data_IF_879027653767
#
_entry.id   IF_879027653767
#
_cell.length_a   1.000
_cell.length_b   1.000
_cell.length_c   1.000
_cell.angle_alpha   90.00
_cell.angle_beta   90.00
_cell.angle_gamma   90.00
#
_symmetry.space_group_name_H-M   'P 1'
#
loop_
_entity.id
_entity.type
_entity.pdbx_description
1 polymer ?
#
# COMPACT_ATOMS: atom_id res chain seq x y z
N UNK A 1 9.43 -25.51 -45.29
CA UNK A 1 8.08 -24.59 -45.02
C UNK A 1 8.02 -24.33 -46.68
N UNK A 2 6.92 -24.53 -46.32
CA UNK A 2 5.97 -24.32 -48.04
C UNK A 2 5.77 -22.85 -48.32
N UNK A 3 6.04 -22.07 -49.64
CA UNK A 3 6.31 -21.07 -49.91
C UNK A 3 4.74 -20.16 -49.73
N UNK A 4 3.65 -21.31 -49.55
CA UNK A 4 2.44 -21.03 -49.16
C UNK A 4 2.46 -20.33 -47.79
N UNK A 5 2.80 -21.00 -47.28
CA UNK A 5 2.82 -20.97 -45.38
C UNK A 5 3.40 -19.50 -45.34
N UNK A 6 4.60 -18.80 -46.04
CA UNK A 6 5.25 -17.80 -45.21
C UNK A 6 5.01 -16.30 -45.37
N UNK A 7 3.91 -16.40 -45.83
CA UNK A 7 2.41 -14.73 -45.07
C UNK A 7 2.02 -15.45 -43.87
N UNK A 8 1.37 -16.30 -43.45
CA UNK A 8 1.11 -16.78 -42.08
C UNK A 8 1.95 -16.80 -41.12
N UNK A 9 3.34 -17.60 -41.44
CA UNK A 9 4.39 -17.49 -40.64
C UNK A 9 4.62 -16.12 -40.31
N UNK A 10 4.59 -14.91 -41.20
CA UNK A 10 5.33 -13.66 -40.91
C UNK A 10 4.60 -12.70 -40.30
N UNK A 11 3.39 -12.91 -40.96
CA UNK A 11 2.19 -11.95 -40.30
C UNK A 11 1.40 -12.44 -38.80
N UNK A 12 1.18 -13.92 -38.91
CA UNK A 12 0.63 -14.54 -37.87
C UNK A 12 1.66 -14.96 -36.43
N UNK A 13 2.26 -15.95 -37.15
CA UNK A 13 3.16 -16.83 -36.07
C UNK A 13 4.53 -15.72 -35.54
N UNK A 14 4.92 -14.92 -36.47
CA UNK A 14 6.24 -14.53 -35.58
C UNK A 14 5.63 -13.27 -34.63
N UNK A 15 4.32 -12.73 -34.85
CA UNK A 15 3.75 -12.08 -33.81
C UNK A 15 3.62 -12.67 -32.51
N UNK A 16 2.71 -14.09 -33.01
CA UNK A 16 2.17 -14.71 -31.88
C UNK A 16 3.87 -14.77 -30.75
N UNK A 17 5.40 -15.30 -31.25
CA UNK A 17 6.42 -15.43 -30.50
C UNK A 17 6.33 -14.28 -30.24
N UNK A 18 6.56 -12.96 -31.10
CA UNK A 18 7.04 -11.42 -29.68
C UNK A 18 6.63 -11.79 -29.18
N UNK A 19 4.79 -11.32 -29.23
CA UNK A 19 3.93 -11.57 -27.61
C UNK A 19 4.78 -12.09 -26.59
N UNK A 20 4.68 -13.59 -27.17
CA UNK A 20 5.15 -14.66 -26.12
C UNK A 20 6.18 -14.48 -25.23
N UNK A 21 7.57 -14.26 -26.35
CA UNK A 21 8.66 -13.76 -26.03
C UNK A 21 8.50 -12.35 -25.00
N UNK A 22 7.96 -11.09 -25.31
CA UNK A 22 7.91 -10.24 -24.31
C UNK A 22 6.94 -10.36 -23.27
N UNK A 23 6.18 -11.45 -23.52
CA UNK A 23 5.59 -11.86 -21.75
C UNK A 23 6.13 -12.91 -20.73
N UNK A 24 6.74 -13.40 -21.87
CA UNK A 24 7.85 -14.53 -20.94
C UNK A 24 9.13 -13.49 -20.24
N UNK A 25 9.46 -12.49 -20.79
CA UNK A 25 10.54 -11.86 -20.18
C UNK A 25 9.92 -11.26 -19.18
N UNK A 26 8.80 -10.27 -19.66
CA UNK A 26 8.04 -10.03 -18.26
C UNK A 26 8.07 -10.10 -17.29
N UNK A 27 7.61 -11.75 -16.86
CA UNK A 27 7.23 -12.36 -16.11
C UNK A 27 8.57 -12.85 -15.19
N UNK A 28 9.83 -13.22 -16.35
CA UNK A 28 10.98 -13.15 -15.65
C UNK A 28 11.74 -12.35 -14.97
N UNK A 29 11.00 -11.11 -15.44
CA UNK A 29 11.69 -9.71 -14.78
C UNK A 29 11.83 -9.83 -13.42
N UNK A 30 12.74 -9.65 -12.55
CA UNK A 30 13.17 -8.74 -10.98
C UNK A 30 12.89 -7.87 -11.32
N UNK A 31 12.24 -7.55 -9.60
CA UNK A 31 11.85 -6.87 -9.24
C UNK A 31 12.68 -5.79 -8.14
N UNK A 32 12.54 -4.63 -8.35
CA UNK A 32 13.27 -4.07 -7.18
C UNK A 32 12.33 -3.07 -6.84
N UNK A 33 13.24 -2.61 -5.36
CA UNK A 33 12.50 -1.94 -4.50
C UNK A 33 13.54 -0.63 -4.51
N UNK A 34 13.21 0.67 -4.20
CA UNK A 34 13.96 1.86 -4.43
C UNK A 34 13.36 2.69 -3.11
N UNK A 35 14.28 2.81 -2.32
CA UNK A 35 14.31 3.88 -1.24
C UNK A 35 15.06 4.85 -1.38
N UNK A 36 14.56 6.04 -1.14
CA UNK A 36 15.04 7.68 -0.96
C UNK A 36 16.39 7.49 -0.07
N UNK A 37 17.23 7.91 -0.41
CA UNK A 37 18.31 7.97 0.30
C UNK A 37 19.39 9.54 -0.26
N UNK A 38 18.45 10.45 0.02
CA UNK A 38 19.39 11.67 -0.19
C UNK A 38 18.18 12.15 -1.28
N UNK A 39 19.38 12.40 -2.17
CA UNK A 39 19.49 13.08 -3.42
C UNK A 39 18.58 11.72 -4.73
N UNK A 40 19.13 10.46 -4.02
CA UNK A 40 19.71 9.25 -5.12
C UNK A 40 18.47 8.14 -4.09
N UNK A 41 17.84 7.34 -5.47
CA UNK A 41 17.31 5.74 -5.30
C UNK A 41 18.16 5.15 -4.89
N UNK A 42 18.35 4.45 -3.87
CA UNK A 42 19.01 3.21 -3.40
C UNK A 42 17.51 2.19 -3.93
N UNK A 43 18.83 1.08 -4.64
CA UNK A 43 18.02 -0.10 -5.21
C UNK A 43 18.14 -1.61 -4.58
N UNK A 44 16.91 -2.27 -3.65
CA UNK A 44 17.09 -3.17 -3.03
C UNK A 44 16.24 -4.33 -4.43
N UNK A 45 16.72 -5.39 -3.83
CA UNK A 45 16.20 -7.00 -4.79
C UNK A 45 14.67 -7.01 -3.63
N UNK A 46 13.50 -6.64 -4.66
CA UNK A 46 11.89 -6.98 -4.13
C UNK A 46 11.42 -8.21 -4.18
N UNK A 47 11.30 -8.98 -3.14
CA UNK A 47 10.93 -10.69 -2.97
C UNK A 47 9.62 -10.70 -1.77
N UNK A 48 8.35 -10.12 -2.63
CA UNK A 48 7.40 -10.04 -1.74
C UNK A 48 6.48 -11.41 -1.91
N UNK A 49 6.00 -12.28 -0.90
CA UNK A 49 5.04 -13.31 -1.39
C UNK A 49 3.73 -12.74 -2.15
N UNK A 50 2.97 -11.68 -1.57
CA UNK A 50 1.67 -11.44 -1.49
C UNK A 50 1.38 -11.06 -2.85
N UNK A 51 0.56 -11.85 -3.48
CA UNK A 51 -0.48 -11.35 -4.88
C UNK A 51 -1.78 -11.77 -4.49
N UNK A 52 -2.23 -11.22 -5.72
CA UNK A 52 -3.54 -10.60 -5.72
C UNK A 52 -4.66 -12.02 -5.18
N UNK A 53 -4.54 -13.48 -5.21
CA UNK A 53 -4.30 -14.86 -4.82
C UNK A 53 -4.52 -14.87 -3.27
N UNK A 54 -3.44 -14.22 -2.93
CA UNK A 54 -3.23 -14.52 -1.12
C UNK A 54 -3.54 -13.53 -0.27
N UNK A 55 -4.28 -11.96 -1.36
CA UNK A 55 -4.37 -10.77 -0.43
C UNK A 55 -6.12 -11.16 0.01
N UNK A 56 -6.61 -10.91 0.92
CA UNK A 56 -7.89 -11.14 1.93
C UNK A 56 -7.90 -9.33 1.32
N UNK A 57 -9.10 -9.54 1.14
CA UNK A 57 -9.71 -8.41 0.40
C UNK A 57 -11.15 -8.76 -0.07
N UNK A 58 -12.26 -7.78 -0.21
CA UNK A 58 -13.35 -7.83 -0.65
C UNK A 58 -13.35 -8.20 -2.14
N UNK A 59 -14.54 -9.09 -2.46
CA UNK A 59 -13.63 -10.01 -3.88
C UNK A 59 -14.53 -8.79 -4.58
N UNK A 60 -15.60 -7.94 -5.12
CA UNK A 60 -15.57 -6.80 -5.74
C UNK A 60 -14.65 -5.99 -5.44
N UNK A 61 -13.82 -5.33 -4.52
CA UNK A 61 -12.61 -4.13 -4.93
C UNK A 61 -11.73 -5.01 -5.24
N UNK A 62 -11.61 -6.06 -5.09
CA UNK A 62 -10.37 -7.06 -5.57
C UNK A 62 -10.25 -7.07 -7.14
N UNK A 63 -11.68 -7.88 -7.71
CA UNK A 63 -12.15 -7.56 -9.46
C UNK A 63 -11.95 -6.12 -9.74
N UNK A 64 -12.52 -5.20 -9.29
CA UNK A 64 -12.51 -3.55 -9.95
C UNK A 64 -10.97 -3.30 -10.01
N UNK A 65 -10.01 -3.66 -9.02
CA UNK A 65 -8.68 -2.78 -8.98
C UNK A 65 -7.84 -4.31 -10.26
N UNK A 66 -7.90 -4.96 -10.57
CA UNK A 66 -7.69 -6.01 -11.54
C UNK A 66 -8.10 -5.49 -12.85
N UNK A 67 -9.19 -5.48 -13.28
CA UNK A 67 -9.75 -4.68 -14.12
C UNK A 67 -9.34 -3.52 -14.53
N UNK A 68 -9.15 -2.54 -13.74
CA UNK A 68 -8.52 -0.97 -13.91
C UNK A 68 -7.21 -1.19 -13.95
N UNK A 69 -6.25 -2.38 -13.44
CA UNK A 69 -4.83 -2.44 -13.86
C UNK A 69 -4.57 -2.67 -14.90
N UNK A 70 -5.62 -3.78 -15.60
CA UNK A 70 -5.53 -4.81 -16.79
C UNK A 70 -5.96 -3.76 -18.33
N UNK A 71 -6.90 -2.78 -18.24
CA UNK A 71 -7.13 -1.50 -18.72
C UNK A 71 -6.04 -0.73 -19.05
N UNK A 72 -5.38 -0.15 -17.53
CA UNK A 72 -4.08 0.61 -17.91
C UNK A 72 -2.96 -0.08 -18.34
N UNK A 73 -2.84 -1.50 -18.40
CA UNK A 73 -1.75 -2.06 -18.99
C UNK A 73 -1.85 -2.15 -20.57
N UNK A 74 -3.29 -1.79 -21.19
CA UNK A 74 -3.15 -2.36 -22.38
C UNK A 74 -3.79 -0.66 -22.72
N UNK A 75 -3.79 0.25 -22.21
CA UNK A 75 -4.20 1.44 -22.41
C UNK A 75 -3.39 2.65 -23.12
N UNK A 76 -1.85 2.07 -23.80
CA UNK A 76 -1.11 2.71 -24.02
C UNK A 76 -1.92 4.07 -25.49
N UNK A 77 -1.82 3.18 -26.09
CA UNK A 77 -2.97 3.94 -27.49
C UNK A 77 -3.89 4.86 -27.24
N UNK A 78 -4.54 4.48 -26.26
CA UNK A 78 -6.01 5.37 -25.44
C UNK A 78 -5.61 6.29 -24.92
N UNK A 79 -4.00 6.24 -24.00
CA UNK A 79 -3.78 7.01 -23.09
C UNK A 79 -3.11 8.62 -24.78
N UNK A 80 -2.65 8.10 -25.80
CA UNK A 80 -1.76 8.28 -26.49
C UNK A 80 -2.67 9.83 -27.55
N UNK A 81 -4.24 8.46 -27.79
CA UNK A 81 -5.33 9.31 -29.21
C UNK A 81 -6.30 10.34 -27.76
N UNK A 82 -6.19 10.08 -26.72
CA UNK A 82 -6.76 11.17 -25.90
C UNK A 82 -6.00 12.61 -25.81
N UNK A 83 -4.06 12.09 -25.81
CA UNK A 83 -3.78 13.16 -25.08
C UNK A 83 -2.90 13.65 -23.54
N UNK A 84 -3.47 12.18 -22.88
CA UNK A 84 -3.15 12.04 -21.59
C UNK A 84 -1.61 11.32 -21.29
N UNK A 85 -1.02 12.15 -20.42
CA UNK A 85 -0.10 11.19 -19.86
C UNK A 85 -0.50 9.65 -19.66
N UNK A 86 0.12 8.59 -19.50
CA UNK A 86 0.18 7.38 -19.52
C UNK A 86 0.41 7.15 -17.89
N UNK A 87 -0.08 7.57 -17.06
CA UNK A 87 -0.29 7.18 -15.41
C UNK A 87 -1.55 6.99 -14.59
N UNK A 88 -1.85 6.61 -14.18
CA UNK A 88 -2.97 6.24 -13.14
C UNK A 88 -2.20 6.21 -11.23
N UNK A 89 -3.54 7.36 -11.02
CA UNK A 89 -3.42 7.45 -9.63
C UNK A 89 -4.90 6.04 -8.22
N UNK A 90 -3.76 6.09 -7.15
CA UNK A 90 -4.57 5.01 -6.70
C UNK A 90 -4.52 5.49 -5.25
N UNK A 91 -5.39 5.92 -4.34
CA UNK A 91 -5.60 6.15 -3.01
C UNK A 91 -6.22 4.49 -2.05
N UNK A 92 -4.92 4.17 -1.34
CA UNK A 92 -5.76 3.20 -0.50
C UNK A 92 -5.25 3.96 1.27
N UNK A 93 -6.71 3.66 1.63
CA UNK A 93 -7.20 4.61 2.60
C UNK A 93 -7.82 3.43 3.39
N UNK A 94 -7.58 3.96 5.09
CA UNK A 94 -8.22 2.83 5.99
C UNK A 94 -7.43 2.49 7.31
N UNK A 95 -7.57 1.79 7.95
CA UNK A 95 -7.24 1.86 9.38
C UNK A 95 -5.67 0.85 9.19
N UNK A 96 -4.84 1.49 10.04
CA UNK A 96 -3.39 0.10 10.49
C UNK A 96 -4.07 -1.16 10.28
N UNK A 97 -3.14 -1.84 10.12
CA UNK A 97 -3.04 -3.24 9.83
C UNK A 97 -4.17 -3.79 8.59
N UNK A 98 -4.49 -3.25 7.87
CA UNK A 98 -5.92 -3.83 6.68
C UNK A 98 -5.16 -4.37 5.54
N UNK A 99 -3.84 -4.00 5.25
CA UNK A 99 -2.89 -4.97 4.34
C UNK A 99 -2.86 -3.64 3.32
N UNK A 100 -2.67 -2.79 3.42
CA UNK A 100 -2.45 -1.73 2.11
C UNK A 100 -1.42 -1.87 1.58
N UNK A 101 -0.12 -2.01 2.07
CA UNK A 101 1.42 -2.65 1.57
C UNK A 101 1.62 -3.62 1.32
N UNK A 102 0.51 -4.86 1.49
CA UNK A 102 0.27 -5.94 0.60
C UNK A 102 -0.06 -5.95 -0.36
N UNK A 103 -1.62 -5.02 -0.52
CA UNK A 103 -1.85 -5.04 -1.83
C UNK A 103 -1.07 -4.37 -2.95
N UNK A 104 0.17 -3.07 -2.60
CA UNK A 104 1.00 -2.37 -3.08
C UNK A 104 2.23 -3.75 -3.54
N UNK A 105 2.53 -4.94 -3.01
CA UNK A 105 3.32 -5.82 -3.59
C UNK A 105 2.67 -6.52 -4.59
N UNK A 106 1.24 -6.91 -4.11
CA UNK A 106 0.75 -7.73 -4.99
C UNK A 106 0.16 -6.90 -6.36
N UNK A 107 0.06 -6.21 -6.44
CA UNK A 107 0.18 -4.70 -7.35
C UNK A 107 1.56 -4.95 -8.16
N UNK A 108 2.66 -5.12 -7.36
CA UNK A 108 4.12 -5.02 -7.79
C UNK A 108 4.15 -6.57 -8.26
N UNK A 109 3.69 -7.39 -7.98
CA UNK A 109 4.22 -8.61 -8.67
C UNK A 109 3.17 -9.39 -9.74
N UNK A 110 1.75 -8.70 -9.94
CA UNK A 110 0.69 -8.87 -10.79
C UNK A 110 1.83 -7.92 -12.17
N UNK A 111 1.78 -7.12 -12.80
CA UNK A 111 2.44 -5.70 -13.08
C UNK A 111 3.64 -6.12 -13.53
N UNK A 112 4.32 -6.48 -12.80
CA UNK A 112 6.12 -6.76 -12.85
C UNK A 112 6.84 -5.57 -13.09
N UNK A 113 6.47 -4.39 -12.08
CA UNK A 113 6.70 -2.92 -11.98
C UNK A 113 7.66 -2.76 -10.43
N UNK A 114 8.83 -1.95 -11.33
CA UNK A 114 9.54 -1.77 -9.76
C UNK A 114 8.95 -0.77 -9.43
N UNK A 115 9.04 -0.41 -7.62
CA UNK A 115 8.70 0.12 -6.45
C UNK A 115 9.41 1.33 -6.22
N UNK A 116 9.07 2.29 -6.26
CA UNK A 116 9.78 3.72 -5.64
C UNK A 116 9.02 3.84 -4.53
N UNK A 117 9.62 3.88 -3.07
CA UNK A 117 9.04 4.02 -2.20
C UNK A 117 9.29 5.60 -1.92
N UNK A 118 8.67 6.25 -1.94
CA UNK A 118 9.36 7.73 -1.71
C UNK A 118 8.37 8.40 -0.08
N UNK A 119 9.23 8.46 0.50
CA UNK A 119 8.91 9.27 1.98
C UNK A 119 9.18 10.37 2.24
N UNK A 120 8.06 11.30 2.64
CA UNK A 120 8.25 12.61 2.33
C UNK A 120 8.67 12.90 3.43
N UNK A 121 8.97 12.43 4.37
CA UNK A 121 9.28 13.34 5.98
C UNK A 121 11.51 13.18 5.32
N UNK A 122 11.83 12.62 4.21
CA UNK A 122 13.27 12.12 4.22
C UNK A 122 13.13 13.26 3.20
N UNK A 123 12.62 13.96 2.60
CA UNK A 123 12.79 14.92 1.39
C UNK A 123 12.44 16.43 1.59
N UNK A 124 13.74 17.19 1.60
CA UNK A 124 13.94 18.05 1.82
C UNK A 124 13.50 19.18 1.60
N UNK A 125 13.09 19.56 0.23
CA UNK A 125 12.15 20.46 -0.47
C UNK A 125 11.77 19.81 -1.93
N UNK A 126 11.40 20.74 -2.88
CA UNK A 126 9.86 20.59 -3.80
C UNK A 126 11.35 19.99 -4.81
N UNK A 127 12.91 20.49 -5.03
CA UNK A 127 13.31 20.48 -6.52
C UNK A 127 14.18 19.61 -5.84
N UNK A 128 14.17 19.15 -4.60
CA UNK A 128 14.79 17.10 -4.63
C UNK A 128 13.47 16.50 -5.02
N UNK A 129 12.38 16.80 -4.26
CA UNK A 129 11.27 15.96 -4.84
C UNK A 129 11.04 15.60 -6.47
N UNK A 130 11.04 16.87 -6.55
CA UNK A 130 11.31 16.60 -8.51
C UNK A 130 12.57 16.10 -9.24
N UNK A 131 13.23 16.08 -8.93
CA UNK A 131 14.44 15.30 -9.16
C UNK A 131 14.34 13.59 -8.73
N UNK A 132 13.89 13.83 -7.29
CA UNK A 132 13.46 11.97 -7.17
C UNK A 132 12.87 11.28 -8.42
N UNK A 133 11.34 12.03 -8.62
CA UNK A 133 10.58 11.88 -9.08
C UNK A 133 10.66 11.73 -10.72
N UNK A 134 11.65 12.63 -11.29
CA UNK A 134 12.15 12.07 -12.83
C UNK A 134 13.20 11.45 -12.58
N UNK A 135 13.78 10.74 -11.47
CA UNK A 135 15.00 9.97 -12.37
C UNK A 135 14.09 8.37 -11.89
N UNK A 136 13.00 8.44 -11.50
CA UNK A 136 12.09 7.30 -11.64
C UNK A 136 12.15 6.48 -13.20
N UNK A 137 12.10 5.03 -13.33
CA UNK A 137 12.17 4.77 -14.79
C UNK A 137 10.59 4.45 -15.09
N UNK A 138 10.26 4.11 -16.84
CA UNK A 138 8.61 3.50 -16.97
C UNK A 138 8.51 1.80 -16.03
N UNK A 139 7.40 1.79 -16.50
CA UNK A 139 6.73 0.70 -15.96
C UNK A 139 7.36 0.66 -14.42
N UNK A 140 6.80 1.46 -13.35
CA UNK A 140 7.04 2.17 -11.93
C UNK A 140 5.87 2.13 -11.13
N UNK A 141 5.75 1.67 -10.21
CA UNK A 141 4.63 2.63 -8.71
C UNK A 141 5.59 3.36 -7.86
N UNK A 142 4.92 4.22 -8.20
CA UNK A 142 5.60 5.33 -6.82
C UNK A 142 4.60 5.13 -5.51
N UNK A 143 5.07 4.73 -4.82
CA UNK A 143 4.68 5.02 -3.24
C UNK A 143 4.62 6.18 -2.86
N UNK A 144 3.34 6.91 -1.78
CA UNK A 144 3.74 7.74 -1.00
C UNK A 144 2.83 7.53 0.24
N UNK A 145 3.40 7.06 1.52
CA UNK A 145 3.09 6.29 2.40
C UNK A 145 2.79 7.31 3.21
N UNK A 146 1.22 7.05 4.36
CA UNK A 146 1.33 7.88 5.32
C UNK A 146 1.14 9.48 5.05
N UNK A 147 0.12 9.92 3.83
CA UNK A 147 0.46 11.42 3.17
C UNK A 147 -0.20 12.80 4.29
N UNK A 148 -1.55 12.25 4.93
CA UNK A 148 -1.73 12.54 6.43
C UNK A 148 -0.84 12.99 7.18
N UNK A 149 0.42 12.33 7.79
CA UNK A 149 1.30 12.83 8.65
C UNK A 149 2.70 13.67 7.89
N UNK A 150 2.80 13.48 6.76
CA UNK A 150 4.26 13.60 6.36
C UNK A 150 3.95 15.12 5.56
N UNK A 151 2.87 15.41 5.65
CA UNK A 151 2.25 16.83 5.22
C UNK A 151 1.33 17.47 6.14
N UNK A 152 2.74 19.10 6.33
CA UNK A 152 2.19 19.64 7.46
C UNK A 152 0.40 20.53 6.51
N UNK A 153 -0.42 19.11 5.75
CA UNK A 153 -1.68 19.18 5.38
C UNK A 153 -3.14 20.33 5.81
N UNK A 154 -2.68 20.66 7.17
CA UNK A 154 -3.36 21.40 8.40
C UNK A 154 -3.07 22.63 8.04
N UNK A 155 -2.30 23.46 7.12
CA UNK A 155 -1.92 24.53 6.63
C UNK A 155 -2.78 24.74 6.33
N UNK A 156 -4.46 25.51 7.13
CA UNK A 156 -5.31 25.86 6.74
C UNK A 156 -4.97 27.10 6.28
N UNK A 157 -5.75 27.11 5.27
CA UNK A 157 -5.22 29.00 4.42
C UNK A 157 -5.99 30.12 6.01
N UNK A 158 -6.95 29.41 6.51
CA UNK A 158 -7.84 30.06 7.81
C UNK A 158 -6.37 30.26 8.66
N UNK A 159 -5.40 29.61 8.96
CA UNK A 159 -4.45 30.16 9.96
C UNK A 159 -3.34 30.87 9.39
N UNK A 160 -3.02 30.92 8.52
CA UNK A 160 -2.23 32.42 7.66
C UNK A 160 -3.00 33.41 7.74
N UNK A 161 -4.70 33.28 7.64
CA UNK A 161 -4.95 34.72 7.89
C UNK A 161 -4.76 35.29 8.82
N UNK A 162 -4.90 34.08 10.57
CA UNK A 162 -5.26 34.73 11.80
C UNK A 162 -3.65 35.09 12.50
N UNK A 163 -3.12 34.58 11.89
CA UNK A 163 -1.31 34.82 12.13
C UNK A 163 -0.65 36.76 11.56
N UNK A 164 -1.31 37.04 10.51
CA UNK A 164 -0.99 38.05 10.12
C UNK A 164 -1.79 39.39 10.58
N UNK A 165 -2.72 38.91 11.26
CA UNK A 165 -3.55 39.92 11.86
C UNK A 165 -3.06 40.53 13.74
N UNK A 166 -1.81 39.53 14.12
CA UNK A 166 -1.25 39.51 15.40
C UNK A 166 0.09 39.96 15.54
N UNK A 167 0.84 40.24 14.70
CA UNK A 167 2.36 40.54 14.54
C UNK A 167 2.32 41.78 13.78
N UNK A 168 1.91 43.24 14.69
CA UNK A 168 2.88 44.19 14.56
C UNK A 168 3.56 44.19 15.82
N UNK A 169 4.83 44.20 16.22
CA UNK A 169 5.64 44.44 16.60
C UNK A 169 6.74 43.63 16.99
N UNK A 170 7.63 44.12 16.27
CA UNK A 170 9.35 43.41 16.20
C UNK A 170 9.60 42.68 15.67
N UNK A 171 10.49 42.83 14.79
CA UNK A 171 12.33 42.48 13.93
C UNK A 171 12.93 41.24 14.67
N UNK A 172 12.78 40.32 14.15
CA UNK A 172 14.31 39.69 13.55
C UNK A 172 13.79 38.24 12.78
N UNK A 173 14.27 38.33 11.50
CA UNK A 173 13.94 37.05 9.98
C UNK A 173 15.07 36.06 10.67
N UNK A 174 14.00 35.13 11.58
CA UNK A 174 14.68 34.07 11.93
C UNK A 174 15.04 33.46 10.61
N UNK A 175 15.70 33.02 9.73
CA UNK A 175 16.58 32.31 8.80
C UNK A 175 16.01 30.74 9.20
N UNK A 176 14.93 29.95 8.91
CA UNK A 176 14.34 29.30 9.11
C UNK A 176 13.96 28.64 7.66
N UNK A 177 14.82 29.17 6.83
CA UNK A 177 14.76 28.95 5.65
C UNK A 177 15.17 27.47 4.60
N UNK A 178 14.40 26.46 5.43
CA UNK A 178 14.03 25.04 4.77
C UNK A 178 13.15 24.78 4.02
N UNK A 179 12.92 25.47 2.59
CA UNK A 179 11.57 24.53 1.96
C UNK A 179 11.09 23.25 2.08
N UNK A 180 10.91 23.30 2.85
CA UNK A 180 9.90 22.21 3.47
C UNK A 180 8.91 21.67 1.94
N UNK A 181 9.16 20.32 1.83
CA UNK A 181 7.99 19.41 0.80
C UNK A 181 6.66 19.96 0.93
N UNK A 182 6.13 21.12 -0.22
CA UNK A 182 4.58 21.07 0.13
C UNK A 182 3.74 20.71 -0.73
N UNK A 183 1.81 20.56 0.04
CA UNK A 183 1.43 19.86 -1.15
C UNK A 183 1.39 20.52 -2.33
N UNK A 184 1.29 21.80 -2.89
CA UNK A 184 1.59 22.36 -4.22
C UNK A 184 2.37 21.43 -4.84
N UNK A 185 3.55 21.27 -4.23
CA UNK A 185 4.94 20.56 -5.25
C UNK A 185 4.44 19.60 -5.18
N UNK A 186 3.87 18.90 -4.44
CA UNK A 186 3.51 17.40 -5.00
C UNK A 186 2.29 17.44 -5.74
N UNK A 187 1.03 17.80 -5.70
CA UNK A 187 0.32 18.35 -7.01
C UNK A 187 0.54 18.70 -8.43
N UNK A 188 1.78 20.18 -8.44
CA UNK A 188 2.45 19.74 -9.35
C UNK A 188 2.87 19.03 -10.48
N UNK A 189 3.75 17.81 -9.17
CA UNK A 189 4.45 16.88 -10.03
C UNK A 189 3.60 15.73 -10.46
N UNK A 190 2.09 15.59 -9.67
CA UNK A 190 1.61 14.65 -10.37
C UNK A 190 0.06 14.58 -11.34
N UNK A 191 -0.16 16.18 -11.74
CA UNK A 191 -0.85 16.51 -12.49
C UNK A 191 -0.07 17.65 -13.43
N UNK A 192 0.64 18.25 -13.24
CA UNK A 192 1.67 19.39 -13.96
C UNK A 192 2.36 19.00 -15.16
N UNK A 193 3.06 19.61 -15.57
CA UNK A 193 4.17 19.07 -16.85
C UNK A 193 4.68 18.12 -16.57
N UNK A 194 5.23 18.17 -15.60
CA UNK A 194 6.34 17.07 -15.19
C UNK A 194 5.74 15.67 -15.26
N UNK A 195 4.07 15.66 -14.95
CA UNK A 195 3.85 14.36 -14.95
C UNK A 195 3.81 13.46 -15.77
N UNK A 196 4.27 13.75 -17.31
CA UNK A 196 4.51 13.48 -18.53
C UNK A 196 5.88 13.01 -18.52
N UNK A 197 6.71 13.24 -17.44
CA UNK A 197 8.38 12.56 -17.53
C UNK A 197 8.33 11.03 -17.20
N UNK A 198 8.54 10.13 -17.92
CA UNK A 198 8.28 8.74 -18.14
C UNK A 198 7.02 8.10 -18.61
N UNK A 199 6.98 7.06 -19.44
CA UNK A 199 5.68 6.79 -19.48
C UNK A 199 5.43 5.45 -18.81
N UNK A 200 3.99 5.23 -18.22
CA UNK A 200 3.19 3.89 -17.70
C UNK A 200 3.92 3.71 -16.19
N UNK A 201 3.17 4.50 -15.46
CA UNK A 201 3.64 5.37 -14.13
C UNK A 201 2.44 4.89 -13.32
N UNK A 202 2.36 4.23 -12.25
CA UNK A 202 1.64 4.14 -11.24
C UNK A 202 2.03 4.63 -9.89
N UNK A 203 0.87 5.69 -9.51
CA UNK A 203 1.26 6.37 -8.10
C UNK A 203 0.43 5.59 -7.01
N UNK A 204 0.85 5.68 -6.01
CA UNK A 204 -0.28 4.88 -4.76
C UNK A 204 0.32 5.47 -3.63
N UNK A 205 -0.82 6.40 -3.29
CA UNK A 205 -0.20 6.76 -1.77
C UNK A 205 -1.49 6.43 -0.77
N UNK A 206 -0.92 6.25 0.25
CA UNK A 206 -1.56 5.74 1.85
C UNK A 206 -2.17 6.70 2.92
N UNK A 207 -3.03 6.45 3.58
CA UNK A 207 -3.65 7.14 4.38
C UNK A 207 -4.07 6.32 5.31
N UNK A 208 -4.42 6.72 6.53
CA UNK A 208 -5.17 6.27 7.86
C UNK A 208 -6.26 7.53 8.10
N UNK A 209 -6.03 8.17 7.81
CA UNK A 209 -7.10 9.26 8.13
C UNK A 209 -7.13 9.93 6.41
N UNK A 210 -8.42 9.56 5.46
CA UNK A 210 -9.08 9.85 4.24
C UNK A 210 -9.48 11.31 4.46
N UNK A 211 -9.68 11.89 6.00
CA UNK A 211 -10.58 12.73 6.33
C UNK A 211 -9.58 14.16 6.67
N UNK A 212 -8.55 14.34 6.82
CA UNK A 212 -7.18 14.73 6.99
C UNK A 212 -7.08 14.98 5.92
N UNK A 213 -7.17 14.86 4.67
CA UNK A 213 -6.71 15.13 3.11
C UNK A 213 -7.44 16.23 2.89
N UNK A 214 -6.39 17.06 2.00
CA UNK A 214 -6.86 17.90 1.04
C UNK A 214 -7.95 17.81 -0.06
N UNK A 215 -8.88 18.53 -0.20
CA UNK A 215 -9.64 18.00 -1.43
C UNK A 215 -8.92 17.77 -2.62
N UNK A 216 -8.21 18.88 -2.68
CA UNK A 216 -7.24 18.74 -3.95
C UNK A 216 -6.21 17.66 -4.34
N UNK A 217 -6.17 16.62 -3.46
CA UNK A 217 -5.62 15.52 -3.52
C UNK A 217 -6.41 14.57 -4.04
N UNK A 218 -7.85 14.35 -3.77
CA UNK A 218 -8.55 13.47 -4.03
C UNK A 218 -9.70 13.77 -5.71
N UNK A 219 -9.01 14.82 -6.25
CA UNK A 219 -9.40 15.24 -7.85
C UNK A 219 -9.02 14.01 -9.00
N UNK A 220 -10.17 13.95 -9.47
CA UNK A 220 -9.60 12.92 -10.77
C UNK A 220 -8.10 13.16 -11.66
N UNK A 221 -7.46 12.14 -11.73
CA UNK A 221 -6.62 12.81 -12.72
C UNK A 221 -4.93 13.06 -11.61
N UNK A 222 -5.25 13.01 -10.39
CA UNK A 222 -4.47 12.52 -8.72
C UNK A 222 -4.64 11.47 -8.39
N UNK A 223 -5.87 11.31 -8.14
CA UNK A 223 -6.59 9.87 -7.53
C UNK A 223 -7.68 9.52 -7.92
N UNK A 224 -7.07 8.86 -9.20
CA UNK A 224 -8.41 8.20 -10.08
C UNK A 224 -9.36 6.84 -9.22
N UNK A 225 -9.09 6.24 -8.22
CA UNK A 225 -9.27 5.35 -8.25
C UNK A 225 -9.10 5.04 -6.47
N UNK A 226 -10.08 5.23 -5.44
CA UNK A 226 -9.96 5.55 -4.14
C UNK A 226 -10.55 3.66 -3.82
N UNK A 227 -9.32 3.31 -3.17
CA UNK A 227 -9.47 2.10 -2.19
C UNK A 227 -9.87 2.15 -1.03
N UNK A 228 -10.83 1.48 -0.46
CA UNK A 228 -10.88 1.34 1.13
C UNK A 228 -10.97 0.03 1.26
N UNK A 229 -9.24 0.28 2.74
CA UNK A 229 -8.83 -1.42 2.61
C UNK A 229 -9.65 -1.22 4.96
N UNK A 230 -10.60 -1.77 4.31
CA UNK A 230 -11.80 -1.97 5.36
C UNK A 230 -11.25 -2.70 7.61
N UNK A 231 -11.73 -3.18 7.86
CA UNK A 231 -11.75 -3.44 9.18
C UNK A 231 -12.29 -5.37 8.43
N UNK A 232 -11.82 -6.16 9.12
CA UNK A 232 -12.04 -7.89 8.50
C UNK A 232 -13.97 -7.60 8.26
N UNK A 233 -14.36 -8.41 7.38
CA UNK A 233 -15.66 -8.65 6.80
C UNK A 233 -15.60 -10.09 6.86
N UNK A 234 -16.33 -11.40 6.29
CA UNK A 234 -16.92 -12.37 6.66
C UNK A 234 -15.96 -12.70 5.79
N UNK A 235 -15.89 -12.08 4.40
CA UNK A 235 -15.61 -12.53 3.24
C UNK A 235 -13.99 -12.92 3.05
N UNK A 236 -13.51 -11.57 4.19
CA UNK A 236 -12.01 -11.22 4.58
C UNK A 236 -11.56 -12.61 5.01
N UNK A 237 -12.31 -12.47 6.14
CA UNK A 237 -11.73 -14.21 6.88
C UNK A 237 -11.94 -15.09 6.42
N UNK A 238 -12.77 -15.54 5.71
CA UNK A 238 -12.86 -17.02 4.96
C UNK A 238 -11.47 -17.20 4.13
N UNK A 239 -11.06 -15.85 3.46
CA UNK A 239 -9.69 -15.87 2.84
C UNK A 239 -8.64 -15.92 3.72
N UNK A 240 -8.19 -15.46 4.92
CA UNK A 240 -7.66 -15.75 5.73
C UNK A 240 -7.15 -17.09 6.50
N UNK A 241 -8.75 -17.37 7.29
CA UNK A 241 -9.01 -19.02 7.15
C UNK A 241 -8.48 -20.07 6.27
N UNK A 242 -8.73 -19.78 4.75
CA UNK A 242 -8.15 -20.85 3.88
C UNK A 242 -6.35 -20.42 3.58
N UNK A 243 -6.18 -19.36 4.08
CA UNK A 243 -4.50 -19.29 3.58
C UNK A 243 -3.75 -19.68 5.11
N UNK A 244 -4.00 -19.35 6.43
CA UNK A 244 -3.35 -19.59 7.34
C UNK A 244 -3.53 -20.79 7.61
N UNK A 245 -5.42 -21.52 7.74
CA UNK A 245 -5.35 -22.74 8.77
C UNK A 245 -5.65 -23.80 7.67
N UNK A 246 -5.42 -23.05 6.17
CA UNK A 246 -6.18 -24.46 5.32
C UNK A 246 -7.40 -24.94 5.57
N UNK A 247 -8.80 -24.04 5.97
CA UNK A 247 -10.06 -24.16 6.22
C UNK A 247 -10.70 -23.75 5.66
N UNK A 248 -11.80 -24.54 4.87
CA UNK A 248 -12.73 -23.75 4.08
C UNK A 248 -14.18 -23.81 4.36
N UNK A 249 -14.21 -24.22 5.55
CA UNK A 249 -15.58 -24.45 6.28
C UNK A 249 -15.69 -24.77 7.43
N UNK A 250 -16.05 -24.65 8.45
CA UNK A 250 -16.18 -24.69 9.87
C UNK A 250 -17.36 -24.68 10.49
N UNK A 251 -17.73 -25.63 11.79
CA UNK A 251 -19.20 -25.10 12.38
C UNK A 251 -19.13 -23.29 13.09
N UNK A 252 -17.68 -22.97 13.48
CA UNK A 252 -17.72 -21.70 14.45
C UNK A 252 -18.13 -20.74 13.26
N UNK A 253 -17.75 -20.84 11.71
CA UNK A 253 -17.59 -19.87 10.51
C UNK A 253 -19.19 -19.10 10.62
N UNK A 254 -20.58 -19.60 11.34
CA UNK A 254 -21.71 -19.13 11.51
C UNK A 254 -21.52 -18.15 12.80
N UNK A 255 -20.73 -18.69 13.80
CA UNK A 255 -20.98 -17.80 14.69
C UNK A 255 -20.30 -16.79 14.57
N UNK A 256 -18.86 -16.45 13.82
CA UNK A 256 -18.01 -15.72 12.95
C UNK A 256 -18.60 -14.60 12.20
N UNK A 257 -19.32 -14.94 11.29
CA UNK A 257 -20.22 -14.43 10.67
C UNK A 257 -21.45 -13.46 11.42
N UNK A 258 -21.89 -14.05 12.21
CA UNK A 258 -23.19 -13.44 13.22
C UNK A 258 -22.36 -11.73 13.72
N UNK A 259 -20.60 -12.38 14.44
CA UNK A 259 -20.00 -11.41 15.07
C UNK A 259 -19.71 -10.50 14.60
N UNK A 260 -19.26 -11.02 13.04
CA UNK A 260 -18.77 -9.41 11.87
C UNK A 260 -19.91 -8.96 11.46
N UNK A 261 -21.32 -8.82 11.67
CA UNK A 261 -22.55 -8.17 11.37
C UNK A 261 -22.48 -7.18 12.04
N UNK A 262 -21.62 -7.06 13.29
CA UNK A 262 -22.02 -6.25 14.83
C UNK A 262 -21.23 -5.05 13.95
N UNK A 263 -21.78 -3.48 13.55
CA UNK A 263 -20.76 -2.63 13.34
C UNK A 263 -20.07 -1.71 14.37
N UNK A 264 -20.17 -2.60 15.69
CA UNK A 264 -19.62 -1.77 16.74
C UNK A 264 -18.13 -2.45 16.85
N UNK A 265 -17.97 -4.13 16.43
CA UNK A 265 -16.43 -5.02 15.78
C UNK A 265 -15.78 -4.59 15.52
N UNK A 266 -14.91 -3.92 15.39
CA UNK A 266 -13.37 -3.45 14.80
C UNK A 266 -12.35 -4.53 14.76
N UNK A 267 -12.48 -5.38 14.06
CA UNK A 267 -11.19 -6.28 14.32
C UNK A 267 -9.69 -6.22 12.53
N UNK A 268 -9.42 -5.51 12.64
CA UNK A 268 -8.32 -5.77 11.26
C UNK A 268 -7.90 -7.13 10.95
N UNK A 269 -7.73 -7.51 9.78
CA UNK A 269 -6.86 -8.40 8.94
C UNK A 269 -5.49 -9.33 9.60
N UNK A 270 -4.98 -7.76 9.92
CA UNK A 270 -3.42 -8.34 10.82
C UNK A 270 -4.06 -8.82 12.29
N UNK A 271 -4.76 -8.44 12.83
CA UNK A 271 -5.29 -8.88 14.24
C UNK A 271 -5.82 -10.58 14.09
N UNK A 272 -6.80 -10.54 13.12
CA UNK A 272 -7.22 -12.14 12.83
C UNK A 272 -5.62 -13.08 12.35
N UNK A 273 -4.96 -12.54 11.84
CA UNK A 273 -4.11 -13.64 11.11
C UNK A 273 -2.37 -13.45 12.27
N UNK A 274 -2.70 -12.70 13.08
CA UNK A 274 -1.91 -12.62 14.52
C UNK A 274 -2.43 -13.45 15.17
N UNK A 275 -3.50 -14.04 15.41
CA UNK A 275 -4.32 -15.36 16.08
C UNK A 275 -4.21 -16.42 15.83
N UNK A 276 -4.15 -16.51 14.19
CA UNK A 276 -3.93 -18.24 13.57
C UNK A 276 -2.98 -18.12 13.69
N UNK A 277 -1.84 -17.21 13.47
CA UNK A 277 -0.36 -17.49 13.54
C UNK A 277 0.07 -18.30 14.69
N UNK A 278 0.13 -17.52 15.92
CA UNK A 278 -0.19 -18.01 17.64
C UNK A 278 -0.59 -19.69 17.38
N UNK A 279 -1.52 -20.09 17.08
CA UNK A 279 -1.99 -21.52 17.03
C UNK A 279 -2.37 -22.34 15.70
N UNK A 280 -1.15 -21.84 14.64
CA UNK A 280 -0.84 -22.57 13.51
C UNK A 280 -0.88 -24.17 13.78
N UNK A 281 -0.85 -24.69 14.49
CA UNK A 281 -0.77 -26.21 14.65
C UNK A 281 -2.08 -26.84 14.91
N UNK A 282 -3.12 -26.16 16.12
CA UNK A 282 -4.30 -25.77 16.01
C UNK A 282 -5.38 -25.25 15.72
N UNK A 283 -6.12 -25.85 14.37
CA UNK A 283 -7.29 -24.98 13.57
C UNK A 283 -8.56 -24.72 14.60
N UNK A 284 -8.77 -25.37 15.18
CA UNK A 284 -10.08 -25.79 16.04
C UNK A 284 -9.55 -24.20 17.30
N UNK A 285 -8.16 -24.68 18.16
CA UNK A 285 -8.06 -23.35 19.15
C UNK A 285 -7.58 -22.14 18.07
N UNK A 286 -7.34 -21.92 17.36
CA UNK A 286 -7.32 -20.87 16.55
C UNK A 286 -8.64 -20.01 16.22
N UNK A 287 -9.64 -20.94 15.95
CA UNK A 287 -10.97 -20.40 15.58
C UNK A 287 -11.50 -19.85 16.98
N UNK A 288 -11.83 -20.84 17.98
CA UNK A 288 -12.60 -20.49 19.12
C UNK A 288 -12.10 -19.33 20.04
N UNK A 289 -10.38 -19.11 20.12
CA UNK A 289 -9.33 -17.90 20.61
C UNK A 289 -9.81 -16.25 19.63
N UNK A 290 -10.31 -16.64 18.33
CA UNK A 290 -10.85 -16.11 17.80
C UNK A 290 -12.30 -15.45 18.11
N UNK A 291 -13.14 -16.25 17.87
CA UNK A 291 -14.25 -16.38 18.78
C UNK A 291 -14.54 -15.72 20.17
N UNK A 292 -14.00 -15.96 21.06
CA UNK A 292 -13.78 -15.52 22.17
C UNK A 292 -13.03 -13.95 22.67
N UNK A 293 -11.90 -13.47 21.28
CA UNK A 293 -11.87 -12.16 21.19
C UNK A 293 -12.62 -11.70 20.60
N UNK A 294 -13.07 -11.96 19.50
CA UNK A 294 -14.53 -11.13 18.72
C UNK A 294 -15.94 -10.45 20.07
N UNK A 295 -16.03 -12.18 20.56
CA UNK A 295 -17.44 -12.08 21.97
C UNK A 295 -16.73 -10.61 22.81
N UNK A 296 -15.23 -10.53 23.49
CA UNK A 296 -14.94 -10.07 24.48
C UNK A 296 -15.20 -8.30 24.13
N UNK A 297 -14.28 -8.59 23.01
CA UNK A 297 -14.54 -6.96 22.18
C UNK A 297 -15.87 -6.15 22.01
N UNK A 298 -16.97 -6.81 21.09
CA UNK A 298 -18.25 -6.49 21.54
C UNK A 298 -18.98 -6.10 22.84
N UNK A 299 -18.38 -7.10 23.83
CA UNK A 299 -18.80 -6.35 25.22
C UNK A 299 -18.13 -5.29 25.72
N UNK A 300 -16.99 -4.81 25.32
CA UNK A 300 -16.10 -3.45 25.64
C UNK A 300 -15.29 -3.83 25.87
N UNK A 301 -14.46 -5.20 26.03
CA UNK A 301 -13.19 -5.64 26.52
C UNK A 301 -12.40 -5.54 25.89
N UNK A 302 -11.05 -5.10 26.52
CA UNK A 302 -9.64 -4.84 25.33
C UNK A 302 -9.35 -6.16 25.07
N UNK A 303 -8.53 -6.44 23.64
CA UNK A 303 -8.13 -7.66 22.70
C UNK A 303 -7.08 -8.53 23.41
N UNK A 304 -7.60 -9.38 23.47
CA UNK A 304 -6.82 -10.88 24.02
C UNK A 304 -4.94 -10.80 23.78
N UNK A 305 -4.81 -10.38 22.67
CA UNK A 305 -3.06 -9.91 22.08
C UNK A 305 -2.86 -9.12 23.30
N UNK A 306 -3.36 -7.97 23.76
CA UNK A 306 -3.14 -7.10 25.16
C UNK A 306 -2.56 -7.82 26.29
N UNK A 307 -3.27 -8.78 26.89
CA UNK A 307 -3.49 -9.48 27.95
C UNK A 307 -2.01 -10.31 27.74
N UNK A 308 -1.68 -10.68 26.76
CA UNK A 308 -0.42 -11.31 26.76
C UNK A 308 0.82 -10.89 26.69
N UNK A 309 0.85 -9.41 26.14
CA UNK A 309 1.89 -8.26 25.90
C UNK A 309 2.01 -8.06 27.64
N UNK A 310 1.22 -7.85 28.20
CA UNK A 310 1.30 -7.55 29.55
C UNK A 310 1.88 -8.85 30.36
N UNK A 311 1.37 -9.55 30.73
CA UNK A 311 1.77 -10.89 31.21
C UNK A 311 3.44 -11.57 30.74
N UNK A 312 3.81 -10.56 29.56
CA UNK A 312 5.35 -10.71 29.18
C UNK A 312 6.34 -10.19 29.87
N UNK A 313 6.11 -8.76 30.17
CA UNK A 313 6.65 -7.44 30.53
C UNK A 313 6.55 -8.04 32.31
N UNK A 314 5.68 -8.49 32.64
CA UNK A 314 6.11 -9.14 34.48
C UNK A 314 6.86 -10.24 34.69
N UNK A 315 7.93 -10.75 33.81
CA UNK A 315 8.44 -12.06 33.96
C UNK A 315 9.70 -12.14 33.35
N UNK A 316 10.59 -11.13 33.60
CA UNK A 316 11.74 -10.66 33.63
C UNK A 316 12.86 -10.51 34.82
N UNK A 317 12.27 -11.47 35.76
CA UNK A 317 13.20 -11.69 36.50
C UNK A 317 14.37 -12.22 36.19
N UNK A 318 15.49 -11.77 36.21
CA UNK A 318 16.72 -11.76 35.36
C UNK A 318 18.02 -12.18 36.60
N UNK A 319 17.81 -13.60 37.44
CA UNK A 319 18.81 -14.05 37.98
C UNK A 319 19.92 -14.44 37.76
N UNK A 320 20.65 -13.55 36.91
CA UNK A 320 22.41 -14.21 36.50
C UNK A 320 23.32 -13.64 37.41
N UNK A 321 23.35 -15.00 38.04
CA UNK A 321 24.29 -15.32 39.20
C UNK A 321 25.60 -15.47 37.87
N UNK A 322 26.74 -14.56 37.61
CA UNK A 322 27.82 -15.13 36.96
C UNK A 322 29.20 -15.13 38.10
N UNK A 323 29.40 -16.61 38.18
CA UNK A 323 30.13 -16.96 39.49
C UNK A 323 31.70 -17.06 38.32
N UNK A 324 32.33 -16.75 38.85
CA UNK A 324 33.91 -16.39 37.96
C UNK A 324 35.16 -18.11 38.26
N UNK A 325 34.93 -18.88 37.32
CA UNK A 325 36.22 -19.82 37.27
C UNK A 325 37.37 -18.89 37.15
N UNK A 326 38.12 -19.27 38.10
CA UNK A 326 39.67 -19.17 37.76
C UNK A 326 40.74 -20.39 37.40
N UNK A 327 40.79 -20.29 36.43
CA UNK A 327 42.33 -21.15 36.01
C UNK A 327 42.73 -20.79 34.30
#
# INVERSE_FOLDING_TARGET
MLKTDKPFVMATYMDYVAKSAKEYKRQMRELNLYSCSGDRWKSHTFKHPSTFDTLAMDPDSKQRILADLKAFMEGEAYFKKVGRPWKRGYLLYGPPGTGKSSLIAAVANKLKYNIYDLELTQVHDNAQLKMLLTNTTSKSIIVIEDIDCSLDLTGTRANKMNREKTKMGSERPAQDGGSKVTLSGLLNFTDGLWSCCGMERIIIFTTNHIDKLDPGLLRPGRMDMHINMSYCNFEIFKVLAMNYLAVSNDPLFEEVEKLLQDESLKITPAEVTEIFFQHKNNNNLALHTLVEDMVRRTAGGDPVLLDKADAIEGNVDLDCEITPETN
#
